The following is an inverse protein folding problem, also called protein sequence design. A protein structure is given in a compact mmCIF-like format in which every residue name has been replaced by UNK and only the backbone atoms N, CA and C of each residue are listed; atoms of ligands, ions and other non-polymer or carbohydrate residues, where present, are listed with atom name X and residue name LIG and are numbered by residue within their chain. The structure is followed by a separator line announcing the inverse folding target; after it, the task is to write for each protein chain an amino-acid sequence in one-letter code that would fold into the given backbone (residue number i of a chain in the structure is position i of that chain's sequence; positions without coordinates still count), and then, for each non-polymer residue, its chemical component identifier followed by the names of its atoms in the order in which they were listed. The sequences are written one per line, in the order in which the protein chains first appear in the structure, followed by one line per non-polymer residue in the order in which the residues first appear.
data_IF_907642936760
#
_entry.id   IF_907642936760
#
_cell.length_a   1.000
_cell.length_b   1.000
_cell.length_c   1.000
_cell.angle_alpha   90.00
_cell.angle_beta   90.00
_cell.angle_gamma   90.00
#
_symmetry.space_group_name_H-M   'P 1'
#
loop_
_entity.id
_entity.type
_entity.pdbx_description
1 polymer ?
#
# COMPACT_ATOMS: atom_id res chain seq x y z
N UNK A 1 16.25 3.82 27.80
CA UNK A 1 16.48 4.83 27.70
C UNK A 1 15.92 5.90 27.13
N UNK A 2 15.15 6.82 27.77
CA UNK A 2 14.07 7.51 27.27
C UNK A 2 14.47 8.72 26.09
N UNK A 3 14.12 7.87 24.74
CA UNK A 3 14.22 8.51 24.12
C UNK A 3 13.77 10.12 23.92
N UNK A 4 13.86 11.11 24.74
CA UNK A 4 13.70 12.38 24.32
C UNK A 4 13.26 12.53 22.57
N UNK A 5 11.95 13.07 22.09
CA UNK A 5 11.58 12.92 21.38
C UNK A 5 11.83 14.02 20.57
N UNK A 6 12.40 13.68 19.51
CA UNK A 6 13.03 14.69 18.73
C UNK A 6 12.15 14.58 17.29
N UNK A 7 11.20 15.62 17.16
CA UNK A 7 10.41 15.39 15.69
C UNK A 7 11.58 16.00 15.08
N UNK A 8 11.23 14.91 13.29
CA UNK A 8 12.06 14.69 12.04
C UNK A 8 13.58 13.75 12.45
N UNK A 9 13.64 13.87 13.28
CA UNK A 9 15.09 12.61 13.71
C UNK A 9 15.21 11.36 12.98
N UNK A 10 13.47 10.55 12.99
CA UNK A 10 13.64 9.09 12.37
C UNK A 10 13.87 9.32 10.77
N UNK A 11 12.91 10.23 10.15
CA UNK A 11 12.98 10.81 8.70
C UNK A 11 14.34 11.06 8.38
N UNK A 12 15.35 11.91 8.86
CA UNK A 12 16.16 12.03 8.86
C UNK A 12 17.69 11.14 8.42
N UNK A 13 17.51 10.43 9.61
CA UNK A 13 18.11 9.10 9.59
C UNK A 13 17.82 8.03 8.23
N UNK A 14 16.33 7.84 8.31
CA UNK A 14 16.09 7.20 6.99
C UNK A 14 16.68 7.55 5.98
N UNK A 15 16.79 8.95 5.28
CA UNK A 15 17.10 9.52 4.44
C UNK A 15 18.65 9.29 4.01
N UNK A 16 19.15 9.64 5.23
CA UNK A 16 20.92 9.31 5.75
C UNK A 16 21.41 8.29 4.84
N UNK A 17 20.45 7.10 5.48
CA UNK A 17 21.13 5.48 5.46
C UNK A 17 20.60 5.06 3.99
N UNK A 18 19.00 5.89 3.30
CA UNK A 18 18.78 5.40 1.37
C UNK A 18 19.54 6.07 1.16
N UNK A 19 20.32 7.40 1.02
CA UNK A 19 20.86 8.12 -0.03
C UNK A 19 22.32 7.33 -0.30
N UNK A 20 23.23 6.64 0.81
CA UNK A 20 24.35 5.90 0.80
C UNK A 20 24.43 4.69 -0.20
N UNK A 21 22.98 3.64 -0.22
CA UNK A 21 23.19 2.97 -1.23
C UNK A 21 22.31 3.30 -2.31
N UNK A 22 21.35 4.38 -2.67
CA UNK A 22 20.83 4.65 -3.87
C UNK A 22 21.83 4.61 -4.56
N UNK A 23 22.75 5.00 -5.01
CA UNK A 23 23.90 4.96 -6.18
C UNK A 23 24.33 3.93 -6.82
N UNK A 24 24.82 2.73 -5.56
CA UNK A 24 24.84 1.68 -5.65
C UNK A 24 23.50 0.64 -6.27
N UNK A 25 22.46 0.91 -5.87
CA UNK A 25 21.07 0.11 -6.46
C UNK A 25 21.34 0.03 -7.99
N UNK A 26 21.15 1.61 -8.36
CA UNK A 26 21.45 1.52 -9.78
C UNK A 26 22.60 1.09 -10.85
N UNK A 27 23.92 1.30 -9.60
CA UNK A 27 25.08 0.21 -10.67
C UNK A 27 24.79 -0.89 -10.65
N UNK A 28 23.72 -1.93 -9.61
CA UNK A 28 23.88 -3.19 -9.49
C UNK A 28 22.88 -3.19 -10.75
N UNK A 29 21.84 -2.64 -10.74
CA UNK A 29 20.78 -2.87 -11.78
C UNK A 29 20.93 -2.87 -13.15
N UNK A 30 22.22 -1.58 -13.53
CA UNK A 30 22.66 -2.16 -14.88
C UNK A 30 23.46 -3.46 -15.37
N UNK A 31 24.24 -3.58 -13.31
CA UNK A 31 25.28 -4.68 -13.97
C UNK A 31 24.57 -6.39 -13.84
N UNK A 32 23.79 -6.16 -13.68
CA UNK A 32 22.83 -7.39 -13.48
C UNK A 32 22.15 -8.11 -15.21
N UNK A 33 21.82 -7.35 -15.89
CA UNK A 33 21.79 -7.71 -17.05
C UNK A 33 20.42 -8.07 -17.44
N UNK A 34 20.45 -9.29 -18.36
CA UNK A 34 19.38 -10.07 -18.37
C UNK A 34 18.73 -10.87 -17.04
N UNK A 35 19.61 -10.84 -16.20
CA UNK A 35 19.15 -11.78 -14.88
C UNK A 35 17.78 -10.81 -14.06
N UNK A 36 17.60 -9.90 -14.30
CA UNK A 36 16.47 -9.14 -13.74
C UNK A 36 15.13 -9.29 -14.59
N UNK A 37 15.51 -9.71 -15.95
CA UNK A 37 13.81 -10.01 -16.52
C UNK A 37 13.66 -10.96 -15.83
N UNK A 38 13.73 -12.29 -15.72
CA UNK A 38 13.45 -13.42 -15.00
C UNK A 38 12.48 -13.01 -13.26
N UNK A 39 12.85 -12.34 -12.38
CA UNK A 39 12.30 -11.75 -11.39
C UNK A 39 11.11 -10.88 -11.65
N UNK A 40 11.72 -9.80 -12.49
CA UNK A 40 10.90 -8.24 -12.59
C UNK A 40 9.36 -9.18 -13.65
N UNK A 41 9.53 -10.09 -14.24
CA UNK A 41 8.49 -11.12 -15.34
C UNK A 41 7.38 -11.89 -14.08
N UNK A 42 8.12 -12.48 -13.27
CA UNK A 42 7.63 -13.31 -11.98
C UNK A 42 7.23 -11.68 -11.55
N UNK A 43 7.44 -10.92 -10.61
CA UNK A 43 6.84 -10.53 -10.18
C UNK A 43 5.99 -9.76 -10.35
N UNK A 44 5.72 -9.10 -11.59
CA UNK A 44 4.63 -8.82 -12.56
C UNK A 44 3.60 -9.21 -12.34
N UNK A 45 3.43 -10.67 -13.34
CA UNK A 45 2.40 -11.33 -12.52
C UNK A 45 1.57 -11.65 -11.38
N UNK A 46 2.82 -11.78 -10.61
CA UNK A 46 2.27 -12.26 -9.05
C UNK A 46 2.04 -11.08 -8.26
N UNK A 47 1.91 -9.62 -9.10
CA UNK A 47 1.28 -8.45 -8.62
C UNK A 47 -0.11 -8.21 -9.45
N UNK A 48 0.10 -8.38 -10.65
CA UNK A 48 -0.78 -7.92 -11.37
C UNK A 48 -2.13 -8.97 -11.45
N UNK A 49 -2.09 -9.70 -10.56
CA UNK A 49 -3.23 -10.88 -10.40
C UNK A 49 -4.03 -10.64 -9.53
N UNK A 50 -3.57 -10.54 -8.47
CA UNK A 50 -4.25 -9.86 -6.82
C UNK A 50 -4.65 -8.81 -7.27
N UNK A 51 -4.33 -8.02 -7.71
CA UNK A 51 -4.82 -6.53 -8.25
C UNK A 51 -5.89 -5.94 -9.25
N UNK A 52 -6.12 -7.25 -10.19
CA UNK A 52 -7.20 -7.54 -11.31
C UNK A 52 -8.54 -8.08 -10.41
N UNK A 53 -7.99 -9.35 -9.34
CA UNK A 53 -9.07 -9.51 -8.38
C UNK A 53 -9.96 -8.68 -8.06
N UNK A 54 -8.77 -8.16 -6.94
CA UNK A 54 -9.33 -7.26 -5.64
C UNK A 54 -10.20 -5.80 -6.90
N UNK A 55 -10.19 -5.81 -8.13
CA UNK A 55 -9.97 -4.22 -8.54
C UNK A 55 -11.29 -4.82 -9.24
N UNK A 56 -11.91 -6.21 -9.35
CA UNK A 56 -13.03 -6.34 -9.93
C UNK A 56 -14.00 -6.94 -8.43
N UNK A 57 -13.12 -7.00 -7.25
CA UNK A 57 -14.30 -7.01 -6.00
C UNK A 57 -14.62 -5.97 -5.90
N UNK A 58 -13.87 -4.84 -6.18
CA UNK A 58 -14.28 -3.24 -5.79
C UNK A 58 -15.24 -2.54 -6.84
N UNK A 59 -14.95 -3.39 -8.42
CA UNK A 59 -16.04 -3.30 -8.85
C UNK A 59 -17.55 -3.69 -8.58
N UNK A 60 -17.57 -4.88 -8.47
CA UNK A 60 -19.20 -5.12 -7.98
C UNK A 60 -19.48 -4.85 -6.78
N UNK A 61 -18.77 -4.54 -5.88
CA UNK A 61 -19.09 -3.94 -4.52
C UNK A 61 -19.20 -2.16 -4.86
N UNK A 62 -18.92 -1.24 -5.56
CA UNK A 62 -19.37 -0.48 -5.85
C UNK A 62 -20.00 0.28 -6.75
N UNK A 63 -20.57 -0.68 -7.35
CA UNK A 63 -21.63 -0.59 -8.51
C UNK A 63 -21.06 0.03 -9.71
N UNK A 64 -20.13 -0.25 -9.96
CA UNK A 64 -19.21 0.62 -11.15
C UNK A 64 -18.07 1.73 -10.87
N UNK A 65 -18.59 2.13 -9.78
CA UNK A 65 -17.84 3.42 -9.43
C UNK A 65 -16.31 3.24 -9.19
N UNK A 66 -15.30 2.57 -9.07
CA UNK A 66 -14.49 1.71 -8.82
C UNK A 66 -14.01 0.71 -9.51
N UNK A 67 -13.04 0.81 -10.67
CA UNK A 67 -12.93 -0.16 -11.58
C UNK A 67 -11.72 -1.20 -11.11
N UNK A 68 -11.47 -2.04 -11.97
CA UNK A 68 -10.44 -2.74 -12.17
C UNK A 68 -9.23 -1.85 -12.38
N UNK A 69 -9.83 -0.81 -13.44
CA UNK A 69 -8.36 -0.60 -13.95
C UNK A 69 -8.03 0.61 -13.39
N UNK A 70 -8.86 1.13 -12.46
CA UNK A 70 -8.48 2.13 -11.56
C UNK A 70 -7.54 1.76 -10.73
N UNK A 71 -8.01 0.50 -10.08
CA UNK A 71 -6.80 -0.20 -8.70
C UNK A 71 -5.85 -0.47 -9.79
N UNK A 72 -5.36 -1.14 -11.18
CA UNK A 72 -4.33 -1.67 -11.47
C UNK A 72 -3.17 -0.08 -11.86
N UNK A 73 -4.08 1.55 -12.01
CA UNK A 73 -3.40 2.37 -12.63
C UNK A 73 -3.08 3.07 -11.18
N UNK A 74 -3.72 3.30 -9.86
CA UNK A 74 -3.19 3.14 -8.93
C UNK A 74 -1.65 2.40 -8.34
N UNK A 75 -1.64 1.31 -8.23
CA UNK A 75 -0.62 0.36 -8.57
C UNK A 75 0.25 0.93 -8.80
N UNK A 76 0.12 0.84 -10.48
CA UNK A 76 1.46 1.03 -11.35
C UNK A 76 1.74 2.51 -10.90
N UNK A 77 1.26 3.42 -10.79
CA UNK A 77 1.57 4.96 -10.45
C UNK A 77 2.56 5.12 -9.06
N UNK A 78 1.77 4.56 -7.75
CA UNK A 78 2.46 4.56 -6.98
C UNK A 78 3.46 3.56 -6.80
N UNK A 79 3.76 2.47 -7.60
CA UNK A 79 4.38 1.56 -7.58
C UNK A 79 5.91 2.08 -8.21
N UNK A 80 5.58 3.16 -9.18
CA UNK A 80 6.85 3.42 -10.14
C UNK A 80 7.25 4.64 -8.93
N UNK A 81 6.64 5.68 -8.32
CA UNK A 81 6.96 6.42 -7.48
C UNK A 81 7.84 6.09 -6.30
N UNK A 82 7.12 4.77 -5.70
CA UNK A 82 8.12 4.04 -4.43
C UNK A 82 9.27 3.49 -5.24
N UNK A 83 9.25 2.87 -6.28
CA UNK A 83 10.52 2.26 -6.22
C UNK A 83 11.76 3.21 -6.69
N UNK A 84 11.48 4.61 -6.82
CA UNK A 84 12.26 6.04 -7.28
C UNK A 84 12.37 6.46 -5.82
N UNK A 85 11.73 6.89 -5.21
CA UNK A 85 12.07 7.98 -4.04
C UNK A 85 11.90 6.90 -2.63
N UNK A 86 11.08 5.60 -2.58
CA UNK A 86 10.66 4.56 -1.56
C UNK A 86 12.03 4.69 -0.45
N UNK A 87 12.26 4.18 0.77
CA UNK A 87 13.24 3.86 1.72
C UNK A 87 13.29 2.44 1.13
N UNK A 88 12.77 1.78 1.15
CA UNK A 88 12.89 -0.02 0.61
C UNK A 88 12.51 0.00 -0.57
N UNK A 89 13.42 -0.36 -1.42
CA UNK A 89 13.58 -0.63 -2.76
C UNK A 89 12.48 -2.43 -2.78
N UNK A 90 12.66 -2.99 -2.11
CA UNK A 90 12.17 -4.84 -2.48
C UNK A 90 10.81 -4.92 -2.20
N UNK A 91 10.13 -3.70 -1.26
CA UNK A 91 8.85 -3.67 -1.00
C UNK A 91 7.67 -3.76 -2.57
N UNK A 92 7.06 -4.36 -2.25
CA UNK A 92 5.82 -4.40 -3.31
C UNK A 92 4.59 -3.89 -3.00
N UNK A 93 4.21 -2.41 -3.69
CA UNK A 93 3.04 -1.95 -3.66
C UNK A 93 2.04 -2.52 -4.22
N UNK A 94 0.70 -2.63 -3.16
CA UNK A 94 -0.46 -3.16 -3.74
C UNK A 94 -1.60 -2.37 -3.27
N UNK A 95 -2.84 -3.19 -3.53
CA UNK A 95 -3.78 -3.63 -3.14
C UNK A 95 -3.82 -4.80 -2.80
N UNK A 96 -4.59 -4.36 -1.06
CA UNK A 96 -4.20 -5.16 -0.39
C UNK A 96 -6.32 -5.70 -0.06
N UNK A 97 -6.55 -6.45 0.55
CA UNK A 97 -8.20 -6.73 0.40
C UNK A 97 -8.44 -6.15 1.94
N UNK A 98 -7.65 -5.71 2.89
CA UNK A 98 -7.87 -4.67 4.08
C UNK A 98 -8.68 -3.79 3.22
N UNK A 99 -7.57 -3.11 1.98
CA UNK A 99 -8.30 -1.76 1.74
C UNK A 99 -9.24 -2.05 0.60
N UNK A 100 -9.50 -3.02 0.09
CA UNK A 100 -10.98 -3.41 -0.22
C UNK A 100 -12.46 -3.34 0.02
N UNK A 101 -11.68 -3.97 1.69
CA UNK A 101 -13.45 -3.89 2.63
C UNK A 101 -13.40 -2.42 2.67
N UNK A 102 -12.25 -1.62 3.32
CA UNK A 102 -12.57 -0.40 3.89
C UNK A 102 -13.33 0.48 2.93
N UNK A 103 -12.84 0.04 1.59
CA UNK A 103 -13.79 0.71 0.14
C UNK A 103 -15.38 0.83 0.13
N UNK A 104 -14.81 -0.60 0.34
CA UNK A 104 -17.02 -1.13 0.46
C UNK A 104 -17.37 -0.61 1.56
N UNK A 105 -17.01 -0.80 2.26
CA UNK A 105 -17.63 0.35 3.73
C UNK A 105 -17.74 1.36 3.48
N UNK A 106 -16.83 2.34 3.21
CA UNK A 106 -16.65 3.48 2.68
C UNK A 106 -17.99 3.81 2.11
N UNK A 107 -18.13 2.90 0.75
CA UNK A 107 -19.27 3.08 -0.34
C UNK A 107 -20.63 2.59 -0.26
N UNK A 108 -20.60 1.86 0.92
CA UNK A 108 -21.89 1.65 1.96
C UNK A 108 -22.44 2.68 2.38
N UNK A 109 -21.28 3.01 3.36
CA UNK A 109 -21.86 4.13 4.13
C UNK A 109 -22.36 5.58 3.64
N UNK A 110 -21.48 5.80 1.92
CA UNK A 110 -21.96 6.99 1.44
C UNK A 110 -23.16 6.89 0.50
N UNK A 111 -23.69 5.35 0.18
CA UNK A 111 -25.41 5.23 -0.40
C UNK A 111 -26.16 5.27 0.69
N UNK A 112 -25.86 4.83 1.84
CA UNK A 112 -26.86 5.36 3.11
C UNK A 112 -27.12 6.13 3.37
N UNK A 113 -26.56 7.53 3.32
CA UNK A 113 -26.59 8.64 3.37
C UNK A 113 -27.51 9.33 2.67
N UNK A 114 -28.69 10.21 3.03
CA UNK A 114 -29.51 10.86 2.20
C UNK A 114 -28.76 12.33 1.53
N UNK A 115 -27.51 12.65 2.43
CA UNK A 115 -26.63 14.00 1.53
C UNK A 115 -25.61 13.81 1.26
N UNK A 116 -25.11 12.27 0.59
CA UNK A 116 -23.71 12.49 0.07
C UNK A 116 -24.82 11.59 -1.19
N UNK A 117 -24.69 10.54 -1.00
CA UNK A 117 -25.66 9.62 -2.06
C UNK A 117 -24.15 8.72 -2.75
N UNK A 118 -24.40 7.82 -3.97
CA UNK A 118 -23.52 7.35 -4.73
C UNK A 118 -22.49 8.45 -5.67
N UNK A 119 -23.33 9.36 -6.05
CA UNK A 119 -22.39 10.51 -6.75
C UNK A 119 -21.32 11.03 -6.44
N UNK A 120 -21.12 11.29 -5.27
CA UNK A 120 -20.20 12.81 -4.07
C UNK A 120 -19.44 11.34 -3.50
N UNK A 121 -19.76 10.32 -4.28
CA UNK A 121 -18.16 9.00 -3.02
C UNK A 121 -17.04 9.17 -3.92
N UNK A 122 -16.39 9.53 -4.79
CA UNK A 122 -15.32 9.69 -5.36
C UNK A 122 -14.36 10.91 -4.53
N UNK A 123 -15.46 11.87 -4.10
CA UNK A 123 -15.06 13.52 -3.89
C UNK A 123 -14.81 13.15 -2.12
N UNK A 124 -15.66 12.40 -1.67
CA UNK A 124 -15.34 12.51 -0.38
C UNK A 124 -14.27 11.54 -0.02
N UNK A 125 -14.11 9.98 -1.02
CA UNK A 125 -13.02 9.67 -0.44
C UNK A 125 -11.87 10.11 -1.40
N UNK A 126 -11.69 10.93 -1.66
CA UNK A 126 -10.56 12.29 -2.04
C UNK A 126 -10.13 13.06 -0.51
N UNK A 127 -11.48 13.64 0.50
CA UNK A 127 -11.27 13.79 1.53
C UNK A 127 -10.38 13.16 2.41
N UNK A 128 -11.20 12.13 2.92
CA UNK A 128 -10.73 10.72 3.72
C UNK A 128 -9.00 10.99 3.41
N UNK A 129 -8.91 10.71 2.09
CA UNK A 129 -7.54 10.05 1.45
C UNK A 129 -6.54 11.76 2.16
N UNK A 130 -7.05 13.01 2.18
CA UNK A 130 -6.46 14.05 2.67
C UNK A 130 -5.92 14.02 3.78
N UNK A 131 -7.11 13.39 4.54
CA UNK A 131 -6.59 13.61 6.18
C UNK A 131 -6.01 12.45 6.93
N UNK A 132 -6.34 11.07 6.00
CA UNK A 132 -5.38 9.97 6.16
C UNK A 132 -3.67 10.16 5.62
N UNK A 133 -3.28 11.05 4.64
CA UNK A 133 -2.22 11.87 4.39
C UNK A 133 -1.59 12.53 5.31
N UNK A 134 -2.26 13.63 5.89
CA UNK A 134 -2.07 14.46 7.04
C UNK A 134 -2.07 13.83 8.00
N UNK A 135 -2.66 12.52 8.54
CA UNK A 135 -2.34 11.67 10.24
C UNK A 135 -0.78 11.60 9.85
N UNK A 136 -0.65 10.52 8.81
CA UNK A 136 0.66 9.64 8.36
C UNK A 136 1.52 10.62 8.49
N UNK A 137 1.82 12.30 7.96
CA UNK A 137 2.85 13.31 8.15
C UNK A 137 2.86 12.97 9.31
N UNK A 138 1.70 13.36 10.05
CA UNK A 138 2.04 13.64 11.40
C UNK A 138 2.66 12.41 12.37
N UNK A 139 2.43 11.25 12.11
CA UNK A 139 2.75 9.89 12.63
C UNK A 139 4.45 9.63 12.60
N UNK A 140 4.79 10.09 11.21
CA UNK A 140 6.21 10.24 10.62
C UNK A 140 6.89 11.24 11.64
N UNK A 141 6.53 12.19 11.42
CA UNK A 141 7.04 13.60 12.41
C UNK A 141 7.12 13.27 13.72
N UNK A 142 6.25 12.38 14.41
CA UNK A 142 6.23 11.89 15.50
C UNK A 142 6.68 10.46 15.89
N UNK A 143 7.35 10.11 14.66
CA UNK A 143 8.51 8.74 14.59
C UNK A 143 7.54 7.55 15.51
N UNK A 144 6.02 7.31 14.90
CA UNK A 144 5.81 6.49 15.82
C UNK A 144 6.10 5.22 15.29
N UNK A 145 6.74 5.05 14.01
CA UNK A 145 7.43 3.48 13.20
C UNK A 145 8.74 2.95 14.64
N UNK A 146 8.66 4.01 15.54
CA UNK A 146 9.35 3.20 16.42
C UNK A 146 8.89 2.54 17.67
N UNK A 147 7.05 2.58 17.54
CA UNK A 147 6.64 1.12 18.15
C UNK A 147 6.59 -0.19 17.26
N UNK A 148 7.12 -0.13 16.08
CA UNK A 148 6.98 -1.18 15.40
C UNK A 148 7.72 -1.65 16.19
N UNK A 149 8.96 -1.23 16.79
CA UNK A 149 9.69 -2.56 17.72
C UNK A 149 9.38 -3.55 18.94
N UNK A 150 8.04 -2.79 18.94
CA UNK A 150 7.18 -3.53 19.97
C UNK A 150 6.32 -4.39 19.20
N UNK A 151 6.10 -4.90 18.30
CA UNK A 151 5.25 -5.91 17.43
C UNK A 151 6.32 -6.96 17.22
N UNK A 152 5.52 -8.06 17.81
CA UNK A 152 6.47 -9.23 18.74
C UNK A 152 6.29 -10.14 16.97
N UNK A 153 7.58 -10.97 16.66
CA UNK A 153 7.43 -12.02 16.03
C UNK A 153 5.82 -12.94 15.51
N UNK A 154 5.10 -13.26 16.95
CA UNK A 154 3.93 -13.81 16.89
C UNK A 154 2.86 -12.95 16.40
N UNK A 155 2.68 -11.30 16.63
CA UNK A 155 1.69 -10.94 15.85
C UNK A 155 2.28 -10.66 14.40
N UNK A 156 3.17 -10.63 14.25
CA UNK A 156 3.91 -10.85 12.42
C UNK A 156 3.08 -12.24 11.87
N UNK A 157 3.40 -12.99 12.29
CA UNK A 157 3.07 -14.42 12.03
C UNK A 157 1.57 -14.74 11.71
N UNK A 158 0.75 -14.03 13.28
CA UNK A 158 -0.12 -14.40 13.46
C UNK A 158 -1.22 -13.30 11.80
N UNK A 159 -0.59 -12.24 11.78
CA UNK A 159 -0.98 -10.92 10.77
C UNK A 159 -0.94 -11.79 9.43
N UNK A 160 0.32 -12.28 8.85
CA UNK A 160 0.38 -13.14 8.17
C UNK A 160 -0.58 -14.70 7.57
N UNK A 161 -0.63 -15.29 8.65
CA UNK A 161 -1.80 -16.15 8.63
C UNK A 161 -3.34 -15.94 8.14
N UNK A 162 -3.62 -14.99 9.01
CA UNK A 162 -4.73 -13.97 8.57
C UNK A 162 -4.93 -13.41 7.12
N UNK A 163 -3.95 -13.37 6.68
CA UNK A 163 -3.78 -12.52 5.23
C UNK A 163 -4.20 -13.67 4.06
N UNK A 164 -3.32 -14.39 4.67
CA UNK A 164 -3.01 -15.94 3.70
C UNK A 164 -4.56 -16.62 3.70
N UNK A 165 -5.21 -16.70 5.03
CA UNK A 165 -6.75 -17.75 4.86
C UNK A 165 -7.28 -16.84 4.35
N UNK A 166 -7.36 -15.13 3.87
CA UNK A 166 -8.17 -14.56 3.52
C UNK A 166 -7.80 -14.53 1.88
N UNK A 167 -6.83 -14.83 1.70
CA UNK A 167 -6.30 -14.94 0.13
C UNK A 167 -6.64 -16.45 -0.46
N UNK A 168 -6.84 -17.27 0.30
CA UNK A 168 -7.31 -18.62 0.23
C UNK A 168 -8.90 -18.50 -0.06
N UNK A 169 -9.42 -18.26 0.74
CA UNK A 169 -10.88 -17.91 1.11
C UNK A 169 -11.76 -16.86 -0.31
N UNK A 170 -11.24 -16.26 -0.60
CA UNK A 170 -11.67 -15.36 -2.19
C UNK A 170 -10.93 -16.06 -3.17
N UNK A 171 -9.43 -17.14 -3.35
CA UNK A 171 -9.61 -17.75 -4.34
C UNK A 171 -10.45 -19.19 -4.77
N UNK A 172 -11.43 -19.30 -3.44
CA UNK A 172 -12.44 -20.28 -3.01
C UNK A 172 -14.19 -19.77 -3.51
N UNK A 173 -13.87 -18.72 -3.25
CA UNK A 173 -15.31 -17.82 -3.38
C UNK A 173 -15.41 -17.60 -4.86
N UNK A 174 -14.10 -16.71 -5.85
CA UNK A 174 -13.95 -16.72 -7.20
C UNK A 174 -14.54 -18.53 -8.06
#
# INVERSE_FOLDING_TARGET
MEETFVPFRGIRNDLQGRLMCYKQDWIGGFKAGFRILAPTTFIFFASAIPVISFGEQLDRNTDGVLTAVQALASTALCGIIHSIIGGQPLLILGVAEPTVIMYTFMFKFAKDRPDLGSKLFLAWTGWVCVWTAALLFLLAILGACSIINRFTRLAGELFGLLIAMLFMQEAIKV
#
